data_IF_839212857776
#
_entry.id   IF_839212857776
#
_cell.length_a   1.000
_cell.length_b   1.000
_cell.length_c   1.000
_cell.angle_alpha   90.00
_cell.angle_beta   90.00
_cell.angle_gamma   90.00
#
_symmetry.space_group_name_H-M   'P 1'
#
loop_
_entity.id
_entity.type
_entity.pdbx_description
1 polymer ?
#
# COMPACT_ATOMS: atom_id res chain seq x y z
N UNK A 1 8.59 -13.24 -9.02
CA UNK A 1 7.71 -13.38 -7.23
C UNK A 1 8.07 -12.45 -6.43
N UNK A 2 9.21 -12.55 -5.67
CA UNK A 2 9.71 -11.42 -4.24
C UNK A 2 9.00 -10.30 -4.65
N UNK A 3 8.78 -9.21 -5.32
CA UNK A 3 8.46 -8.22 -5.52
C UNK A 3 7.48 -8.30 -5.06
N UNK A 4 6.22 -8.63 -6.15
CA UNK A 4 4.56 -8.64 -5.64
C UNK A 4 4.56 -9.09 -3.96
N UNK A 5 5.25 -10.34 -3.91
CA UNK A 5 4.99 -10.26 -2.46
C UNK A 5 5.20 -9.34 -1.14
N UNK A 6 6.16 -8.90 -1.63
CA UNK A 6 6.47 -7.66 -0.86
C UNK A 6 5.46 -6.12 -0.88
N UNK A 7 4.78 -5.98 -2.11
CA UNK A 7 3.68 -5.24 -2.21
C UNK A 7 2.50 -5.51 -1.74
N UNK A 8 2.34 -6.70 -1.67
CA UNK A 8 0.67 -7.56 -1.32
C UNK A 8 1.45 -7.21 0.27
N UNK A 9 2.13 -7.75 0.74
CA UNK A 9 2.72 -7.91 2.45
C UNK A 9 2.43 -6.43 2.91
N UNK A 10 3.08 -5.08 2.11
CA UNK A 10 2.65 -3.70 2.63
C UNK A 10 1.39 -3.06 2.25
N UNK A 11 0.57 -3.97 1.62
CA UNK A 11 -0.64 -3.53 1.37
C UNK A 11 -1.72 -4.00 2.29
N UNK A 12 -1.37 -5.71 3.14
CA UNK A 12 -1.62 -6.10 4.19
C UNK A 12 -0.96 -5.34 5.11
N UNK A 13 -0.22 -5.19 5.60
CA UNK A 13 -0.09 -4.30 6.66
C UNK A 13 -0.89 -3.00 6.95
N UNK A 14 -0.95 -2.12 5.72
CA UNK A 14 -1.75 -1.34 5.97
C UNK A 14 -3.50 -1.49 6.37
N UNK A 15 -3.88 -2.47 5.89
CA UNK A 15 -5.16 -3.01 6.25
C UNK A 15 -5.33 -3.87 7.58
N UNK A 16 -3.82 -4.28 7.91
CA UNK A 16 -4.34 -4.88 9.81
C UNK A 16 -4.09 -2.93 10.50
N UNK A 17 -2.94 -2.10 9.68
CA UNK A 17 -3.27 -0.91 10.54
C UNK A 17 -4.22 -0.40 10.59
N UNK A 18 -5.48 -0.70 9.76
CA UNK A 18 -6.72 -0.41 9.81
C UNK A 18 -7.43 -0.76 11.18
N UNK A 19 -7.14 -1.94 11.06
CA UNK A 19 -8.16 -3.23 11.74
C UNK A 19 -7.64 -2.79 13.71
N UNK A 20 -6.15 -2.63 13.82
CA UNK A 20 -5.02 -2.10 15.04
C UNK A 20 -5.33 -0.93 15.46
N UNK A 21 -5.67 0.06 14.87
CA UNK A 21 -5.92 1.31 14.81
C UNK A 21 -7.32 1.85 15.09
N UNK A 22 -7.75 0.90 16.01
CA UNK A 22 -9.21 1.37 16.56
C UNK A 22 -9.53 3.02 17.25
N UNK A 23 -8.42 4.05 16.36
CA UNK A 23 -9.12 5.27 16.79
C UNK A 23 -9.91 5.70 15.44
N UNK A 24 -10.47 4.95 14.97
CA UNK A 24 -11.69 5.04 13.75
C UNK A 24 -12.55 6.00 14.53
N UNK A 25 -12.90 7.35 14.87
CA UNK A 25 -13.70 7.63 14.16
C UNK A 25 -13.99 6.84 12.90
N UNK A 26 -15.24 6.11 13.21
CA UNK A 26 -15.99 5.35 11.98
C UNK A 26 -16.54 6.63 11.16
N UNK A 27 -15.89 6.17 10.33
CA UNK A 27 -16.56 7.18 8.77
C UNK A 27 -17.80 6.84 8.54
N UNK A 28 -18.85 6.60 8.86
CA UNK A 28 -19.77 5.83 8.73
C UNK A 28 -20.35 6.65 7.37
N UNK A 29 -20.24 7.75 6.77
CA UNK A 29 -20.56 8.33 5.37
C UNK A 29 -19.60 7.80 3.93
N UNK A 30 -18.37 7.30 4.07
CA UNK A 30 -17.37 6.91 3.53
C UNK A 30 -17.95 5.77 2.77
N UNK A 31 -18.57 5.25 1.36
CA UNK A 31 -19.42 4.16 1.10
C UNK A 31 -18.65 4.06 -0.30
N UNK A 32 -18.00 4.91 -1.25
CA UNK A 32 -17.81 5.28 -2.02
C UNK A 32 -16.14 5.62 -1.88
N UNK A 33 -15.39 5.10 -2.66
CA UNK A 33 -14.01 5.29 -2.67
C UNK A 33 -13.42 5.88 -4.04
N UNK A 34 -12.65 6.72 -4.62
CA UNK A 34 -11.70 6.84 -5.69
C UNK A 34 -10.49 6.75 -5.17
N UNK A 35 -9.99 5.98 -6.19
CA UNK A 35 -8.55 5.87 -5.61
C UNK A 35 -7.32 6.86 -6.84
N UNK A 36 -6.47 7.65 -6.39
CA UNK A 36 -6.09 8.28 -7.49
C UNK A 36 -4.71 7.42 -8.10
N UNK A 37 -4.46 7.38 -9.75
CA UNK A 37 -3.60 6.81 -10.01
C UNK A 37 -2.24 7.00 -8.75
N UNK A 38 -1.18 6.32 -8.67
CA UNK A 38 -0.43 6.66 -7.72
C UNK A 38 1.35 6.59 -8.72
N UNK A 39 2.00 8.06 -8.45
CA UNK A 39 3.18 8.16 -9.10
C UNK A 39 3.27 8.17 -10.94
N UNK A 40 4.18 7.91 -11.74
CA UNK A 40 4.32 7.85 -13.04
C UNK A 40 4.92 6.59 -13.12
N UNK A 41 5.82 5.52 -12.63
CA UNK A 41 6.05 4.27 -13.03
C UNK A 41 5.46 3.67 -12.99
N UNK A 42 5.56 2.50 -13.82
CA UNK A 42 5.16 1.39 -13.64
C UNK A 42 5.31 0.16 -12.27
N UNK A 43 6.00 0.62 -11.34
CA UNK A 43 6.14 0.26 -9.99
C UNK A 43 5.26 0.82 -9.45
N UNK A 44 4.37 2.48 -9.41
CA UNK A 44 3.45 2.57 -8.77
C UNK A 44 2.43 2.31 -9.18
N UNK A 45 1.78 1.84 -10.38
CA UNK A 45 0.85 0.97 -10.99
C UNK A 45 0.76 -0.43 -10.43
N UNK A 46 1.64 -1.36 -10.45
CA UNK A 46 1.45 -2.68 -9.09
C UNK A 46 1.22 -2.23 -7.69
N UNK A 47 1.91 -1.38 -7.08
CA UNK A 47 1.26 -1.14 -5.97
C UNK A 47 0.05 -0.84 -5.96
N UNK A 48 -0.52 0.34 -7.07
CA UNK A 48 -2.38 0.25 -6.79
C UNK A 48 -3.00 -0.76 -7.06
N UNK A 49 -2.80 -1.33 -8.48
CA UNK A 49 -3.56 -2.57 -8.40
C UNK A 49 -3.46 -3.80 -7.43
N UNK A 50 -2.53 -3.85 -6.96
CA UNK A 50 -2.63 -4.67 -5.45
C UNK A 50 -3.38 -4.13 -4.18
N UNK A 51 -3.19 -2.90 -4.08
CA UNK A 51 -4.41 -2.35 -3.17
C UNK A 51 -5.80 -2.08 -3.76
N UNK A 52 -5.91 -1.82 -4.75
CA UNK A 52 -7.41 -2.06 -5.72
C UNK A 52 -7.64 -3.39 -5.35
N UNK A 53 -6.91 -4.51 -5.79
CA UNK A 53 -7.43 -5.76 -5.56
C UNK A 53 -8.11 -6.33 -4.19
N UNK A 54 -7.46 -5.80 -3.21
CA UNK A 54 -7.28 -5.68 -1.43
C UNK A 54 -9.01 -4.87 -1.30
N UNK A 55 -8.83 -4.32 -1.63
CA UNK A 55 -9.83 -2.93 -1.47
C UNK A 55 -11.25 -3.57 -2.27
N UNK A 56 -11.18 -4.42 -3.02
CA UNK A 56 -12.40 -5.02 -3.81
C UNK A 56 -12.65 -6.35 -2.86
N UNK A 57 -11.71 -6.89 -2.58
CA UNK A 57 -11.76 -8.34 -1.78
C UNK A 57 -12.30 -7.88 -0.21
N UNK A 58 -12.06 -6.76 0.56
CA UNK A 58 -12.66 -6.33 1.90
C UNK A 58 -14.29 -5.91 1.93
N UNK A 59 -14.57 -5.89 0.97
CA UNK A 59 -16.15 -5.56 0.14
C UNK A 59 -16.43 -4.23 1.28
N UNK A 60 -15.46 -3.40 2.33
CA UNK A 60 -15.84 -2.75 2.99
C UNK A 60 -15.80 -1.44 2.48
N UNK A 61 -16.05 -0.78 1.14
CA UNK A 61 -16.20 0.65 -0.07
C UNK A 61 -16.36 -0.40 -1.53
N UNK A 62 -16.89 0.66 -1.70
CA UNK A 62 -17.50 0.79 -3.03
C UNK A 62 -16.02 1.36 -3.86
N UNK A 63 -15.32 0.68 -4.68
CA UNK A 63 -14.44 1.42 -5.15
C UNK A 63 -15.39 1.97 -7.06
N UNK A 64 -14.47 3.16 -6.95
CA UNK A 64 -15.28 3.90 -8.24
C UNK A 64 -14.46 4.25 -8.68
N UNK A 65 -14.68 4.38 -10.23
CA UNK A 65 -13.99 5.03 -11.50
C UNK A 65 -13.86 6.14 -11.66
N UNK A 66 -14.68 7.39 -11.05
CA UNK A 66 -14.52 8.85 -11.35
C UNK A 66 -14.51 9.12 -9.54
N UNK A 67 -14.18 10.28 -9.82
CA UNK A 67 -14.20 11.31 -8.48
C UNK A 67 -15.42 12.06 -8.09
N UNK A 68 -15.62 12.33 -9.40
CA UNK A 68 -17.26 12.63 -9.03
C UNK A 68 -18.64 11.81 -8.20
N UNK A 69 -17.92 10.44 -8.42
CA UNK A 69 -18.66 9.57 -7.59
C UNK A 69 -18.65 8.89 -6.51
N UNK A 70 -17.25 9.97 -6.18
CA UNK A 70 -17.12 9.40 -4.75
C UNK A 70 -17.53 10.14 -3.19
N UNK A 71 -17.12 9.82 -2.48
CA UNK A 71 -16.99 10.15 -1.06
C UNK A 71 -16.09 10.31 -0.46
N UNK A 72 -14.79 9.99 -1.15
CA UNK A 72 -13.42 10.34 -0.46
C UNK A 72 -12.37 9.79 -1.57
N UNK A 73 -11.31 10.44 -1.49
CA UNK A 73 -10.46 10.25 -2.70
C UNK A 73 -8.93 9.82 -1.73
N UNK A 74 -8.65 7.93 -2.23
CA UNK A 74 -7.26 7.92 -1.83
C UNK A 74 -6.57 8.28 -2.51
N UNK A 75 -5.40 8.65 -2.17
CA UNK A 75 -3.79 8.87 -2.88
C UNK A 75 -3.02 8.67 -2.39
N UNK A 76 -1.87 8.06 -2.65
CA UNK A 76 -0.91 7.29 -2.20
C UNK A 76 0.18 7.11 -3.05
N UNK A 77 1.47 6.30 -2.38
CA UNK A 77 2.66 7.08 -2.86
C UNK A 77 3.31 5.74 -2.62
N UNK A 78 3.78 5.03 -2.88
CA UNK A 78 5.33 4.35 -2.73
C UNK A 78 6.52 3.62 -3.29
N UNK A 79 7.48 3.16 -2.96
CA UNK A 79 8.70 2.86 -3.56
C UNK A 79 9.12 0.88 -2.73
N UNK A 80 9.83 0.23 -4.00
CA UNK A 80 10.47 -0.82 -3.08
C UNK A 80 11.80 -0.94 -3.60
N UNK A 81 12.74 -0.82 -2.96
CA UNK A 81 14.14 -1.06 -3.89
C UNK A 81 14.79 -2.48 -3.13
N UNK A 82 16.30 -2.83 -4.01
CA UNK A 82 17.27 -3.56 -3.13
C UNK A 82 18.00 -2.54 -2.56
N UNK A 83 18.10 -3.13 -1.18
CA UNK A 83 18.99 -2.44 -0.15
C UNK A 83 20.52 -2.74 0.10
N UNK A 84 20.20 -4.39 -0.26
CA UNK A 84 21.57 -5.52 -0.28
C UNK A 84 21.33 -6.81 -0.80
N UNK A 85 22.22 -7.67 -0.52
CA UNK A 85 22.31 -9.07 -0.34
C UNK A 85 22.32 -9.35 0.82
N UNK A 86 21.50 -10.58 1.66
CA UNK A 86 22.13 -11.20 2.61
C UNK A 86 22.58 -12.72 2.18
N UNK A 87 23.53 -13.00 2.87
CA UNK A 87 24.02 -14.57 3.08
C UNK A 87 24.62 -15.43 4.22
N UNK A 88 24.13 -16.69 4.65
CA UNK A 88 24.77 -17.18 5.80
C UNK A 88 25.90 -17.28 5.58
N UNK A 89 26.50 -18.36 4.36
CA UNK A 89 27.79 -18.47 3.72
C UNK A 89 28.42 -17.12 2.92
N UNK A 90 29.71 -16.79 3.52
CA UNK A 90 30.57 -15.72 3.19
C UNK A 90 31.14 -16.29 1.54
N UNK A 91 31.12 -17.42 1.39
CA UNK A 91 32.00 -17.79 0.25
C UNK A 91 30.52 -17.87 -1.02
N UNK A 92 29.06 -17.69 -0.31
CA UNK A 92 28.23 -17.68 -1.24
C UNK A 92 28.28 -16.94 -2.98
N UNK A 93 28.40 -17.35 -4.19
CA UNK A 93 28.27 -16.57 -5.10
C UNK A 93 27.36 -15.74 -5.28
N UNK A 94 27.59 -14.80 -6.01
CA UNK A 94 26.69 -13.61 -5.28
C UNK A 94 25.24 -14.01 -5.98
N UNK A 95 24.73 -14.90 -7.01
CA UNK A 95 23.10 -15.77 -7.74
C UNK A 95 22.92 -15.90 -6.29
N UNK A 96 23.73 -17.11 -5.55
CA UNK A 96 23.15 -17.55 -4.16
C UNK A 96 22.94 -16.47 -3.01
N UNK A 97 22.68 -15.11 -2.72
CA UNK A 97 22.54 -13.91 -2.02
C UNK A 97 20.77 -13.87 -2.49
N UNK A 98 20.40 -13.81 -1.00
CA UNK A 98 19.20 -13.50 -1.37
C UNK A 98 18.79 -11.75 -1.12
N UNK A 99 17.94 -11.28 -1.84
CA UNK A 99 17.65 -9.86 -1.87
C UNK A 99 17.08 -9.15 -0.42
N UNK A 100 17.62 -7.98 0.26
CA UNK A 100 16.96 -7.42 1.08
C UNK A 100 16.44 -6.44 0.36
N UNK A 101 15.36 -6.09 0.76
CA UNK A 101 14.40 -5.09 0.28
C UNK A 101 14.43 -3.93 1.15
N UNK A 102 14.55 -2.61 0.62
CA UNK A 102 13.41 -1.41 1.18
C UNK A 102 12.70 -0.68 0.14
N UNK A 103 11.72 -0.18 1.39
CA UNK A 103 10.97 0.71 0.50
C UNK A 103 10.43 1.17 1.90
N UNK A 104 8.75 2.38 1.06
CA UNK A 104 8.13 2.59 1.69
C UNK A 104 6.87 2.98 1.21
N UNK A 105 5.95 2.85 1.71
CA UNK A 105 3.99 2.95 1.14
C UNK A 105 3.71 4.19 1.82
N UNK A 106 2.84 5.47 1.47
CA UNK A 106 2.24 6.38 2.37
C UNK A 106 0.92 6.31 1.03
N UNK A 107 -0.03 6.35 2.58
CA UNK A 107 -1.26 6.60 1.48
C UNK A 107 -2.19 7.62 2.55
N UNK A 108 -3.26 8.14 2.34
CA UNK A 108 -3.87 9.50 2.68
C UNK A 108 -5.34 9.23 2.18
N UNK A 109 -5.99 9.77 2.69
CA UNK A 109 -7.63 9.52 2.43
C UNK A 109 -8.35 10.87 2.59
N UNK A 110 -7.84 11.79 1.69
CA UNK A 110 -9.22 12.83 1.55
C UNK A 110 -10.69 13.15 1.52
N UNK A 111 -11.36 13.90 2.16
CA UNK A 111 -12.92 14.08 1.75
C UNK A 111 -12.91 14.48 0.37
N UNK A 112 -14.05 14.31 -0.27
CA UNK A 112 -14.35 15.44 -1.47
C UNK A 112 -14.12 16.90 -1.18
N UNK A 113 -14.00 17.40 0.05
CA UNK A 113 -13.51 18.96 0.05
C UNK A 113 -12.32 19.00 0.12
N UNK A 114 -11.51 18.14 -0.30
CA UNK A 114 -9.59 17.48 0.37
C UNK A 114 -9.52 17.56 1.81
N UNK A 115 -10.47 18.32 2.56
CA UNK A 115 -9.87 17.33 4.08
C UNK A 115 -9.45 16.39 4.52
N UNK A 116 -7.63 16.18 4.87
CA UNK A 116 -7.58 15.06 5.38
C UNK A 116 -8.13 14.07 6.67
N UNK A 117 -8.90 12.69 5.98
CA UNK A 117 -9.47 11.90 6.67
C UNK A 117 -8.34 11.10 7.75
N UNK A 118 -7.65 10.66 7.09
CA UNK A 118 -6.71 9.73 7.18
C UNK A 118 -5.32 9.84 6.19
N UNK A 119 -4.29 9.12 6.97
CA UNK A 119 -2.84 8.44 6.85
C UNK A 119 -2.36 7.77 7.18
N UNK A 120 -1.74 7.16 6.39
CA UNK A 120 -0.83 5.93 6.91
C UNK A 120 1.36 5.70 6.18
N UNK A 121 1.62 5.43 7.17
CA UNK A 121 2.98 5.31 6.11
C UNK A 121 3.45 3.78 7.27
N UNK A 122 3.87 3.12 5.74
CA UNK A 122 4.26 1.52 6.03
C UNK A 122 5.49 1.37 5.49
N UNK A 123 6.61 0.68 5.92
CA UNK A 123 7.80 0.76 5.87
C UNK A 123 8.05 -0.84 5.69
N UNK A 124 8.71 -1.46 5.03
CA UNK A 124 9.10 -2.90 4.83
C UNK A 124 10.28 -3.41 5.99
N UNK A 125 9.62 -4.00 6.51
CA UNK A 125 10.31 -4.57 8.03
C UNK A 125 11.54 -5.91 7.63
N UNK A 126 12.23 -6.35 8.07
CA UNK A 126 13.28 -7.88 7.41
C UNK A 126 12.26 -9.01 8.33
N UNK A 127 11.38 -8.79 9.03
CA UNK A 127 10.15 -9.18 10.21
C UNK A 127 8.98 -9.38 10.02
N UNK A 128 8.42 -9.74 8.97
CA UNK A 128 7.10 -9.84 8.64
C UNK A 128 6.42 -10.97 8.25
#
# INVERSE_FOLDING_TARGET
MARIGIAAAMVAALLACHALGRTATSFPSVKKLFVQPFGAEKQDDLLRLSLLGRLKKSNEYQVVDNVSDADAILKGNGRIWVKGHVTVNFRAPAANRQPLYAGFFSIEITSKGGEPLWSCLVTPSKFS
#
